data_IF_595206630222
#
_entry.id   IF_595206630222
#
_cell.length_a   1.000
_cell.length_b   1.000
_cell.length_c   1.000
_cell.angle_alpha   90.00
_cell.angle_beta   90.00
_cell.angle_gamma   90.00
#
_symmetry.space_group_name_H-M   'P 1'
#
loop_
_entity.id
_entity.type
_entity.pdbx_description
1 polymer ?
#
# COMPACT_ATOMS: atom_id res chain seq x y z
N UNK A 1 -8.30 33.09 13.13
CA UNK A 1 -8.23 32.17 11.99
C UNK A 1 -7.05 31.50 11.43
N UNK A 2 -7.25 29.99 11.40
CA UNK A 2 -6.01 29.25 11.22
C UNK A 2 -5.70 29.57 9.87
N UNK A 3 -4.12 29.15 9.27
CA UNK A 3 -4.08 29.15 7.88
C UNK A 3 -4.68 27.87 7.49
N UNK A 4 -5.45 27.67 6.35
CA UNK A 4 -5.77 26.51 5.89
C UNK A 4 -4.68 25.73 5.08
N UNK A 5 -4.67 24.81 5.60
CA UNK A 5 -3.07 23.86 5.02
C UNK A 5 -3.28 23.70 3.54
N UNK A 6 -2.70 23.86 3.31
CA UNK A 6 -2.45 23.53 1.31
C UNK A 6 -1.57 22.36 0.99
N UNK A 7 -2.48 21.29 0.35
CA UNK A 7 -2.13 20.02 -0.10
C UNK A 7 -0.46 20.31 -1.04
N UNK A 8 0.34 19.59 -0.48
CA UNK A 8 1.75 18.85 -1.59
C UNK A 8 1.29 19.19 -3.04
N UNK A 9 0.32 18.26 -3.20
CA UNK A 9 -0.41 18.27 -4.65
C UNK A 9 -0.44 19.84 -5.36
N UNK A 10 -1.12 20.61 -4.20
CA UNK A 10 -1.32 21.83 -4.92
C UNK A 10 0.23 22.54 -5.48
N UNK A 11 1.00 22.39 -4.97
CA UNK A 11 2.27 22.76 -5.03
C UNK A 11 3.09 21.97 -6.37
N UNK A 12 2.88 20.67 -5.91
CA UNK A 12 3.51 20.05 -7.13
C UNK A 12 2.99 19.27 -8.12
N UNK A 13 1.86 20.03 -8.64
CA UNK A 13 1.24 18.74 -9.71
C UNK A 13 2.29 17.77 -10.39
N UNK A 14 1.26 16.99 -10.69
CA UNK A 14 2.17 15.69 -11.41
C UNK A 14 1.79 15.87 -13.05
N UNK A 15 2.49 16.53 -14.03
CA UNK A 15 2.63 16.43 -15.72
C UNK A 15 2.78 15.52 -16.16
N UNK A 16 1.57 14.43 -16.51
CA UNK A 16 1.59 13.87 -17.59
C UNK A 16 2.38 13.74 -18.82
N UNK A 17 3.85 13.05 -18.56
CA UNK A 17 4.69 13.15 -19.84
C UNK A 17 4.57 12.36 -20.95
N UNK A 18 3.78 11.20 -20.95
CA UNK A 18 3.15 10.46 -22.05
C UNK A 18 2.92 10.96 -23.58
N UNK A 19 2.59 12.38 -23.68
CA UNK A 19 1.78 12.75 -24.65
C UNK A 19 0.99 12.29 -24.92
N UNK A 20 -0.09 11.51 -24.27
CA UNK A 20 -1.51 11.05 -24.31
C UNK A 20 -2.53 11.99 -23.94
N UNK A 21 -3.51 12.04 -24.86
CA UNK A 21 -4.57 12.89 -24.11
C UNK A 21 -6.09 12.07 -24.11
N UNK A 22 -6.02 12.24 -22.50
CA UNK A 22 -7.63 11.55 -22.17
C UNK A 22 -8.93 12.29 -22.07
N UNK A 23 -9.72 12.36 -23.01
CA UNK A 23 -11.03 12.61 -23.06
C UNK A 23 -11.89 12.10 -21.66
N UNK A 24 -12.72 13.16 -21.38
CA UNK A 24 -13.54 13.12 -20.20
C UNK A 24 -14.37 11.96 -20.31
N UNK A 25 -14.40 10.86 -19.12
CA UNK A 25 -15.53 9.83 -19.15
C UNK A 25 -14.37 8.96 -19.88
N UNK A 26 -13.46 9.15 -20.17
CA UNK A 26 -12.44 7.48 -20.46
C UNK A 26 -12.08 7.04 -19.31
N UNK A 27 -11.65 5.95 -19.37
CA UNK A 27 -10.71 5.24 -18.23
C UNK A 27 -9.61 6.04 -19.00
N UNK A 28 -8.42 6.01 -17.87
CA UNK A 28 -7.04 6.57 -18.50
C UNK A 28 -6.41 5.91 -19.18
N UNK A 29 -6.17 4.69 -18.59
CA UNK A 29 -5.69 3.18 -18.30
C UNK A 29 -5.74 2.51 -20.13
N UNK A 30 -6.83 2.79 -20.57
CA UNK A 30 -7.52 2.19 -21.29
C UNK A 30 -7.11 2.76 -23.25
N UNK A 31 -7.34 4.08 -22.45
CA UNK A 31 -6.63 5.51 -23.44
C UNK A 31 -5.27 5.13 -23.98
N UNK A 32 -4.36 4.82 -23.01
CA UNK A 32 -2.95 4.52 -22.97
C UNK A 32 -2.33 3.37 -23.73
N UNK A 33 -3.14 1.96 -23.38
CA UNK A 33 -3.32 0.80 -23.85
C UNK A 33 -3.38 1.09 -25.61
N UNK A 34 -4.19 1.86 -25.74
CA UNK A 34 -4.62 1.79 -26.94
C UNK A 34 -3.48 2.98 -27.96
N UNK A 35 -3.26 3.63 -26.91
CA UNK A 35 -2.08 4.48 -27.76
C UNK A 35 -0.50 3.74 -27.74
N UNK A 36 -0.33 2.06 -27.22
CA UNK A 36 0.51 1.54 -27.20
C UNK A 36 0.35 0.42 -28.23
N UNK A 37 -0.69 0.17 -29.09
CA UNK A 37 -1.36 -1.01 -29.77
C UNK A 37 -1.42 -1.90 -29.12
N UNK A 38 -1.83 -1.63 -27.78
CA UNK A 38 -1.56 -3.05 -26.73
C UNK A 38 -0.78 -4.04 -26.46
N UNK A 39 0.86 -3.18 -27.16
CA UNK A 39 2.00 -3.89 -27.20
C UNK A 39 2.80 -3.75 -25.85
N UNK A 40 2.96 -4.73 -25.17
CA UNK A 40 3.63 -4.90 -23.61
C UNK A 40 5.25 -3.90 -24.05
N UNK A 41 5.93 -4.01 -25.18
CA UNK A 41 7.09 -3.47 -25.29
C UNK A 41 6.79 -1.67 -25.37
N UNK A 42 5.89 -1.41 -26.20
CA UNK A 42 5.14 0.30 -26.01
C UNK A 42 5.02 0.58 -24.81
N UNK A 43 4.71 0.11 -24.15
CA UNK A 43 4.02 0.59 -22.93
C UNK A 43 5.40 0.59 -22.06
N UNK A 44 6.37 -0.82 -21.61
CA UNK A 44 7.67 -0.47 -21.30
C UNK A 44 8.14 0.85 -21.31
N UNK A 45 8.26 0.71 -22.70
CA UNK A 45 9.01 2.30 -23.52
C UNK A 45 8.63 3.16 -22.97
N UNK A 46 7.57 3.75 -22.78
CA UNK A 46 5.84 4.83 -22.09
C UNK A 46 6.77 5.18 -20.51
N UNK A 47 6.59 3.44 -20.05
CA UNK A 47 6.92 4.00 -18.51
C UNK A 47 7.75 4.44 -18.50
N UNK A 48 9.56 4.11 -19.09
CA UNK A 48 10.54 4.50 -19.11
C UNK A 48 11.17 5.61 -19.70
N UNK A 49 10.27 6.20 -20.34
CA UNK A 49 10.34 7.17 -20.89
C UNK A 49 9.42 8.61 -19.67
N UNK A 50 8.69 8.00 -19.35
CA UNK A 50 8.27 9.04 -18.58
C UNK A 50 9.13 9.01 -17.32
N UNK A 51 9.37 8.25 -16.49
CA UNK A 51 9.82 7.95 -15.46
C UNK A 51 11.85 9.03 -15.45
N UNK A 52 12.02 8.80 -16.59
CA UNK A 52 13.47 9.20 -16.89
C UNK A 52 13.16 10.85 -17.26
N UNK A 53 12.66 11.41 -18.24
CA UNK A 53 12.16 12.57 -18.17
C UNK A 53 11.49 13.30 -16.78
N UNK A 54 10.95 12.56 -16.06
CA UNK A 54 10.67 13.06 -15.09
C UNK A 54 12.02 13.05 -13.77
N UNK A 55 12.31 12.61 -13.79
CA UNK A 55 13.90 12.56 -12.51
C UNK A 55 14.73 13.94 -13.40
N UNK A 56 14.94 13.50 -14.73
CA UNK A 56 15.77 14.89 -15.47
C UNK A 56 15.10 16.31 -15.09
N UNK A 57 13.83 16.50 -15.33
CA UNK A 57 13.34 17.45 -14.80
C UNK A 57 13.63 18.04 -13.69
N UNK A 58 13.54 17.04 -12.33
CA UNK A 58 13.55 16.98 -11.10
C UNK A 58 14.51 17.75 -10.48
N UNK A 59 15.89 17.01 -11.01
CA UNK A 59 17.44 17.00 -10.90
C UNK A 59 17.66 18.32 -11.70
N UNK A 60 16.98 19.08 -12.76
CA UNK A 60 17.62 20.61 -13.08
C UNK A 60 17.03 21.40 -12.08
N UNK A 61 15.67 21.22 -11.47
CA UNK A 61 15.44 21.74 -10.27
C UNK A 61 15.85 21.70 -9.11
N UNK A 62 16.53 20.82 -8.47
CA UNK A 62 17.05 20.75 -7.63
C UNK A 62 18.56 21.24 -7.74
N UNK A 63 19.39 21.45 -8.63
CA UNK A 63 20.35 22.55 -9.36
C UNK A 63 20.58 23.59 -9.73
N UNK A 64 18.74 24.26 -9.92
CA UNK A 64 19.14 25.34 -10.11
C UNK A 64 19.52 26.36 -9.47
N UNK A 65 20.27 27.44 -9.59
CA UNK A 65 20.56 28.71 -9.52
C UNK A 65 19.49 29.14 -8.59
N UNK A 66 18.39 29.46 -9.04
CA UNK A 66 17.07 30.09 -8.59
C UNK A 66 15.75 28.80 -7.72
N UNK A 67 16.40 27.40 -7.22
CA UNK A 67 15.65 26.90 -5.99
C UNK A 67 15.23 27.67 -5.06
N UNK A 68 13.72 27.57 -4.86
CA UNK A 68 12.71 28.14 -3.59
C UNK A 68 13.29 27.42 -2.54
N UNK A 69 12.25 25.92 -2.40
CA UNK A 69 11.75 25.84 -1.59
C UNK A 69 11.88 24.03 -1.50
N UNK A 70 11.96 23.02 -0.88
CA UNK A 70 11.17 21.57 -0.97
C UNK A 70 9.89 22.21 -0.69
N UNK A 71 8.95 21.06 -1.19
CA UNK A 71 7.63 20.92 -1.22
C UNK A 71 7.19 20.06 0.08
N UNK A 72 7.61 20.32 1.23
CA UNK A 72 7.40 19.72 2.36
C UNK A 72 5.63 19.70 2.98
N UNK A 73 5.24 18.25 3.05
CA UNK A 73 3.87 18.25 3.23
C UNK A 73 3.33 18.77 5.09
N UNK A 74 2.31 19.26 5.11
CA UNK A 74 2.46 20.51 6.37
C UNK A 74 1.69 19.33 7.28
N UNK A 75 0.79 18.17 6.40
CA UNK A 75 0.63 17.50 7.88
C UNK A 75 1.54 16.42 8.27
N UNK A 76 1.93 15.88 7.20
CA UNK A 76 2.91 14.87 7.79
C UNK A 76 4.22 15.21 8.77
N UNK A 77 4.40 16.99 8.37
CA UNK A 77 5.33 17.57 9.36
C UNK A 77 4.71 17.72 10.94
N UNK A 78 3.27 18.01 10.81
CA UNK A 78 2.64 17.66 12.60
C UNK A 78 2.36 16.55 13.27
N UNK A 79 1.73 15.62 12.01
CA UNK A 79 1.89 14.14 12.31
C UNK A 79 3.38 13.60 13.22
N UNK A 80 4.49 14.12 12.78
CA UNK A 80 6.15 13.59 12.89
C UNK A 80 6.66 14.44 14.10
N UNK A 81 6.28 16.00 14.23
CA UNK A 81 6.42 16.69 15.47
C UNK A 81 5.51 17.21 16.19
N UNK A 82 5.50 16.56 17.50
CA UNK A 82 4.35 16.81 18.23
C UNK A 82 4.48 18.14 19.05
N UNK A 83 5.38 18.45 18.78
CA UNK A 83 5.69 19.75 19.63
C UNK A 83 5.35 21.55 18.94
N UNK A 84 4.89 20.89 17.31
CA UNK A 84 4.16 21.97 16.27
C UNK A 84 2.47 21.76 17.14
N UNK A 85 1.72 20.66 16.88
CA UNK A 85 0.52 20.52 17.77
C UNK A 85 0.41 19.25 17.94
N UNK A 86 0.52 19.07 19.45
CA UNK A 86 -0.17 17.78 20.17
C UNK A 86 -1.20 17.09 19.78
N UNK A 87 -1.11 15.89 19.54
CA UNK A 87 -2.12 14.96 19.36
C UNK A 87 -2.55 15.48 18.30
N UNK A 88 -2.74 15.99 16.67
CA UNK A 88 -2.69 16.56 15.55
C UNK A 88 -3.66 15.49 14.92
N UNK A 89 -4.64 15.13 14.23
CA UNK A 89 -5.09 13.84 13.48
C UNK A 89 -4.59 14.54 12.19
N UNK A 90 -4.62 13.90 10.80
CA UNK A 90 -4.85 14.66 9.57
C UNK A 90 -5.77 13.82 9.43
N UNK A 91 -6.99 15.41 8.76
CA UNK A 91 -8.53 14.82 8.63
C UNK A 91 -7.98 14.69 7.07
N UNK A 92 -7.29 14.19 6.19
CA UNK A 92 -7.41 13.43 4.68
C UNK A 92 -7.56 12.25 4.83
N UNK A 93 -8.65 11.86 4.42
CA UNK A 93 -8.95 10.58 4.32
C UNK A 93 -8.89 10.29 2.64
N UNK A 94 -8.54 9.30 2.08
CA UNK A 94 -8.84 8.22 0.91
C UNK A 94 -9.52 7.06 0.65
N UNK A 95 -9.76 6.48 -0.61
CA UNK A 95 -10.05 5.34 -1.00
C UNK A 95 -9.03 4.51 -2.18
N UNK A 96 -8.09 3.46 -1.69
CA UNK A 96 -6.95 3.67 -2.70
C UNK A 96 -7.28 1.65 -2.57
N UNK A 97 -7.07 1.55 -3.42
CA UNK A 97 -6.73 -0.11 -3.98
C UNK A 97 -5.15 0.18 -4.30
N UNK A 98 -4.61 -0.80 -3.16
CA UNK A 98 -2.98 -1.03 -2.80
C UNK A 98 -2.58 -2.72 -3.46
N UNK A 99 -1.42 -2.13 -3.99
CA UNK A 99 -0.51 -3.94 -3.58
C UNK A 99 0.81 -3.53 -2.95
N UNK A 100 0.27 -4.69 -2.00
CA UNK A 100 1.77 -5.11 -0.94
C UNK A 100 3.02 -5.61 -1.99
N UNK A 101 4.21 -4.75 -1.54
CA UNK A 101 5.44 -5.49 -2.21
C UNK A 101 5.80 -6.89 -1.88
N UNK A 102 5.97 -7.54 -2.53
CA UNK A 102 7.10 -8.95 -1.81
C UNK A 102 7.89 -8.49 -0.48
N UNK A 103 7.80 -9.47 -0.10
CA UNK A 103 9.08 -9.32 0.90
C UNK A 103 10.94 -9.02 0.45
N UNK A 104 10.56 -9.29 -0.50
CA UNK A 104 12.38 -9.42 -1.25
C UNK A 104 12.29 -7.85 -2.00
N UNK A 105 11.19 -7.36 -2.20
CA UNK A 105 11.16 -5.64 -2.67
C UNK A 105 11.55 -4.46 -1.32
N UNK A 106 10.31 -5.30 -0.17
CA UNK A 106 10.44 -4.71 0.98
C UNK A 106 12.33 -4.49 1.54
N UNK A 107 12.97 -5.86 1.58
CA UNK A 107 14.91 -5.95 1.87
C UNK A 107 15.01 -4.71 0.61
N UNK A 108 14.72 -4.63 -0.10
CA UNK A 108 15.87 -3.77 -1.35
C UNK A 108 15.52 -2.04 -1.32
N UNK A 109 13.85 -1.88 -0.87
CA UNK A 109 13.55 -0.84 -0.44
C UNK A 109 14.24 -0.58 1.15
N UNK A 110 14.21 -1.12 1.91
CA UNK A 110 15.01 -0.77 3.52
C UNK A 110 16.52 -0.49 3.26
N UNK A 111 16.98 -1.09 2.17
CA UNK A 111 18.38 -1.57 2.02
C UNK A 111 18.74 0.12 1.31
N UNK A 112 17.49 0.58 0.37
CA UNK A 112 17.98 1.81 -0.53
C UNK A 112 17.44 3.37 0.45
N UNK A 113 16.84 3.27 1.03
CA UNK A 113 15.97 3.84 2.40
C UNK A 113 17.79 3.58 2.86
N UNK A 114 18.66 3.08 3.33
CA UNK A 114 19.76 3.23 4.13
C UNK A 114 20.92 3.83 3.45
N UNK A 115 20.69 3.79 2.38
CA UNK A 115 21.89 4.37 1.61
C UNK A 115 21.56 5.62 0.97
N UNK A 116 20.01 6.19 0.76
CA UNK A 116 19.38 7.74 0.84
C UNK A 116 19.63 8.37 2.39
N UNK A 117 19.58 7.59 3.40
CA UNK A 117 19.65 8.62 4.64
C UNK A 117 21.04 8.50 5.38
N UNK A 118 21.81 7.91 4.69
CA UNK A 118 23.46 8.76 5.23
C UNK A 118 23.91 9.59 4.27
N UNK A 119 22.85 9.86 3.08
CA UNK A 119 23.00 11.14 2.03
C UNK A 119 22.50 12.42 2.89
N UNK A 120 20.90 12.09 3.30
CA UNK A 120 20.30 13.21 3.77
C UNK A 120 19.27 12.51 5.21
N UNK A 121 20.38 12.76 6.41
CA UNK A 121 20.18 12.45 7.54
C UNK A 121 18.93 12.64 8.31
N UNK A 122 18.07 13.57 7.73
CA UNK A 122 16.84 14.30 8.21
C UNK A 122 15.38 14.05 7.69
N UNK A 123 15.86 12.85 6.68
CA UNK A 123 14.18 12.79 5.85
C UNK A 123 13.69 11.90 6.37
N UNK A 124 12.25 11.78 6.18
CA UNK A 124 11.31 10.59 6.84
C UNK A 124 11.83 9.74 5.59
N UNK A 125 11.57 8.63 6.39
CA UNK A 125 11.43 7.28 5.77
C UNK A 125 10.36 6.56 5.85
N UNK A 126 9.33 6.19 5.03
CA UNK A 126 8.49 5.10 4.75
C UNK A 126 8.40 3.80 5.30
N UNK A 127 7.80 3.51 7.15
CA UNK A 127 7.63 2.23 7.69
C UNK A 127 7.67 1.37 6.92
N UNK A 128 8.32 0.24 6.74
CA UNK A 128 8.63 -0.99 5.56
C UNK A 128 6.94 -1.81 6.02
N UNK A 129 6.39 -1.79 7.16
CA UNK A 129 4.96 -2.42 7.31
C UNK A 129 4.24 -1.79 6.75
N UNK A 130 4.47 -0.12 6.10
CA UNK A 130 3.32 0.36 5.60
C UNK A 130 3.60 0.50 3.66
N UNK A 131 4.59 0.15 3.12
CA UNK A 131 5.21 0.23 2.25
C UNK A 131 3.93 -0.76 1.29
N UNK A 132 3.91 0.09 0.43
CA UNK A 132 2.88 -0.32 -0.60
C UNK A 132 2.78 0.47 -1.99
N UNK A 133 2.11 -0.07 -2.88
CA UNK A 133 1.82 0.41 -4.51
C UNK A 133 0.87 0.29 -5.23
N UNK A 134 0.20 1.47 -5.37
CA UNK A 134 -1.13 1.97 -5.76
C UNK A 134 -1.12 1.20 -7.19
N UNK A 135 -2.43 0.48 -7.06
CA UNK A 135 -3.08 0.25 -8.45
C UNK A 135 -4.27 1.22 -8.87
N UNK A 136 -4.83 1.79 -7.83
CA UNK A 136 -5.78 2.70 -8.28
C UNK A 136 -6.10 3.87 -6.59
N UNK A 137 -5.86 4.95 -6.79
CA UNK A 137 -6.81 5.98 -6.19
C UNK A 137 -7.79 6.21 -6.61
N UNK A 138 -8.78 5.98 -5.94
CA UNK A 138 -10.04 6.46 -6.41
C UNK A 138 -10.73 7.43 -5.91
N UNK A 139 -9.96 8.11 -4.58
CA UNK A 139 -10.29 9.61 -4.28
C UNK A 139 -9.44 9.72 -3.20
N UNK A 140 -9.47 10.90 -2.98
CA UNK A 140 -8.52 11.86 -1.54
C UNK A 140 -8.81 12.99 -0.97
N UNK A 141 -8.30 13.09 -0.30
CA UNK A 141 -8.96 14.16 0.64
C UNK A 141 -9.99 14.50 0.79
N UNK A 142 -11.03 13.32 1.37
CA UNK A 142 -12.16 13.26 1.81
C UNK A 142 -12.41 13.28 3.40
N UNK A 143 -13.96 13.54 3.96
CA UNK A 143 -13.67 13.54 5.48
C UNK A 143 -14.30 11.62 5.41
N UNK A 144 -14.29 11.41 6.78
CA UNK A 144 -14.81 9.53 7.34
C UNK A 144 -16.08 9.41 7.07
N UNK A 145 -16.96 10.94 6.50
CA UNK A 145 -18.63 10.24 6.71
C UNK A 145 -18.51 9.77 4.96
N UNK A 146 -17.90 10.83 4.04
CA UNK A 146 -17.65 10.11 2.49
C UNK A 146 -16.65 9.34 1.98
N UNK A 147 -15.68 8.83 2.56
CA UNK A 147 -15.44 7.64 2.67
C UNK A 147 -15.79 6.15 3.50
N UNK A 148 -17.26 6.44 4.15
CA UNK A 148 -17.61 5.43 4.69
C UNK A 148 -18.88 5.27 3.55
N UNK A 149 -19.37 6.38 3.02
CA UNK A 149 -20.34 6.08 1.91
C UNK A 149 -20.02 5.22 0.82
N UNK A 150 -18.65 5.64 0.52
CA UNK A 150 -18.04 5.45 -0.70
C UNK A 150 -17.36 4.10 -0.68
N UNK A 151 -17.43 3.77 0.43
CA UNK A 151 -16.89 2.12 0.74
C UNK A 151 -18.06 0.83 0.91
N UNK A 152 -19.57 1.64 1.54
CA UNK A 152 -20.39 0.73 1.48
C UNK A 152 -20.65 0.92 0.25
N UNK A 153 -20.69 1.47 -0.49
CA UNK A 153 -21.47 1.36 -1.90
C UNK A 153 -20.47 0.54 -2.80
N UNK A 154 -19.38 0.10 -2.34
CA UNK A 154 -18.35 -0.98 -3.36
C UNK A 154 -18.20 -1.98 -2.31
N UNK A 155 -19.10 -2.03 -1.24
CA UNK A 155 -18.85 -2.96 0.03
C UNK A 155 -18.69 -4.69 -0.82
N UNK A 156 -19.83 -5.10 -1.69
CA UNK A 156 -19.33 -6.43 -2.44
C UNK A 156 -18.79 -6.52 -3.37
N UNK A 157 -18.02 -5.73 -3.71
CA UNK A 157 -17.41 -5.78 -5.00
C UNK A 157 -15.59 -5.67 -4.27
N UNK A 158 -14.95 -5.01 -3.60
CA UNK A 158 -14.16 -4.87 -2.35
C UNK A 158 -13.41 -6.00 -2.54
N UNK A 159 -14.04 -7.27 -2.08
CA UNK A 159 -12.93 -8.39 -1.90
C UNK A 159 -12.74 -8.98 -3.64
N UNK A 160 -13.65 -8.93 -4.66
CA UNK A 160 -13.29 -9.29 -5.92
C UNK A 160 -12.15 -8.68 -6.39
N UNK A 161 -11.83 -7.13 -6.40
CA UNK A 161 -10.93 -6.09 -6.92
C UNK A 161 -9.93 -6.62 -5.83
N UNK A 162 -9.50 -6.63 -4.90
CA UNK A 162 -8.97 -7.27 -3.99
C UNK A 162 -8.00 -8.27 -3.93
N UNK A 163 -8.73 -9.49 -4.73
CA UNK A 163 -8.39 -10.70 -5.41
C UNK A 163 -8.06 -10.87 -6.57
N UNK A 164 -8.56 -9.60 -7.41
CA UNK A 164 -7.71 -10.03 -8.85
C UNK A 164 -6.77 -10.34 -9.16
N UNK A 165 -5.59 -9.66 -8.40
CA UNK A 165 -4.43 -10.39 -8.87
C UNK A 165 -4.12 -11.61 -8.53
N UNK A 166 -4.77 -12.53 -7.64
CA UNK A 166 -4.74 -14.15 -7.52
C UNK A 166 -4.68 -14.86 -9.07
N UNK A 167 -5.43 -14.01 -10.36
CA UNK A 167 -6.00 -14.66 -11.38
C UNK A 167 -5.72 -13.56 -12.65
N UNK A 168 -4.91 -12.56 -12.12
CA UNK A 168 -4.73 -11.84 -12.86
C UNK A 168 -2.95 -11.17 -12.53
N UNK A 169 -2.04 -11.82 -12.99
CA UNK A 169 -0.69 -11.82 -12.61
C UNK A 169 0.15 -10.50 -13.53
N UNK A 170 0.70 -9.75 -13.44
CA UNK A 170 1.97 -8.91 -13.98
C UNK A 170 2.89 -9.17 -13.52
N UNK A 171 3.60 -8.42 -14.14
CA UNK A 171 5.38 -8.82 -13.52
C UNK A 171 5.88 -7.11 -13.83
N UNK A 172 6.55 -6.88 -12.63
CA UNK A 172 7.19 -5.26 -12.95
C UNK A 172 9.11 -5.72 -12.90
N UNK A 173 9.55 -4.77 -13.41
CA UNK A 173 11.33 -5.06 -13.47
C UNK A 173 11.74 -3.67 -13.06
N UNK A 174 13.13 -4.08 -13.37
CA UNK A 174 14.16 -2.82 -13.59
C UNK A 174 13.92 -1.43 -12.68
N UNK A 175 13.61 -1.74 -11.06
CA UNK A 175 13.77 -0.71 -10.01
C UNK A 175 14.77 0.56 -10.43
N UNK A 176 14.33 2.11 -10.31
CA UNK A 176 14.82 3.01 -10.16
C UNK A 176 14.58 4.05 -9.56
N UNK A 177 15.49 4.93 -8.64
CA UNK A 177 14.70 6.06 -7.69
C UNK A 177 14.23 7.47 -8.61
N UNK A 178 12.98 7.32 -8.19
CA UNK A 178 12.36 8.22 -8.68
C UNK A 178 12.08 9.12 -7.38
N UNK A 179 12.09 10.89 -7.80
CA UNK A 179 12.16 11.35 -6.76
C UNK A 179 11.75 12.96 -7.47
N UNK A 180 11.57 13.94 -6.57
CA UNK A 180 10.51 15.35 -6.76
C UNK A 180 11.06 16.14 -5.62
N UNK A 181 10.75 17.28 -5.39
CA UNK A 181 10.91 18.45 -4.30
C UNK A 181 10.30 18.15 -3.11
N UNK A 182 9.49 17.20 -3.27
CA UNK A 182 8.52 16.83 -1.85
C UNK A 182 8.79 15.42 -1.13
N UNK A 183 9.47 14.29 -2.42
CA UNK A 183 9.38 12.83 -2.06
C UNK A 183 10.36 12.42 -2.83
N UNK A 184 10.82 11.00 -2.91
CA UNK A 184 11.67 10.08 -3.27
C UNK A 184 11.06 8.58 -2.65
N UNK A 185 10.93 7.85 -3.88
CA UNK A 185 10.37 6.35 -4.29
C UNK A 185 11.22 5.57 -4.75
N UNK A 186 10.87 4.59 -4.86
CA UNK A 186 11.72 3.30 -5.74
C UNK A 186 10.16 3.46 -7.34
N UNK A 187 10.69 3.05 -8.21
CA UNK A 187 9.38 2.55 -9.33
C UNK A 187 10.11 1.82 -10.57
N UNK A 188 9.41 1.32 -10.81
CA UNK A 188 9.60 -0.07 -11.32
C UNK A 188 8.82 0.25 -13.10
N UNK A 189 9.43 -0.93 -13.92
CA UNK A 189 8.76 -0.97 -15.19
C UNK A 189 7.74 -1.96 -15.73
N UNK A 190 6.74 -2.23 -15.80
CA UNK A 190 6.08 -3.28 -16.68
C UNK A 190 6.90 -3.93 -17.25
N UNK A 191 6.97 -5.62 -17.22
CA UNK A 191 7.86 -6.56 -17.73
C UNK A 191 6.76 -6.57 -19.36
N UNK A 192 8.02 -6.97 -20.17
CA UNK A 192 7.70 -6.90 -21.62
C UNK A 192 8.45 -7.95 -22.09
N UNK A 193 8.73 -9.27 -21.74
CA UNK A 193 9.56 -10.25 -21.99
C UNK A 193 11.06 -10.41 -21.31
N UNK A 194 10.97 -10.07 -20.53
CA UNK A 194 12.55 -10.28 -19.63
C UNK A 194 11.96 -11.53 -18.85
N UNK A 195 13.49 -12.58 -19.21
CA UNK A 195 13.33 -13.61 -18.45
C UNK A 195 13.27 -13.75 -16.83
N UNK A 196 12.40 -14.34 -16.77
CA UNK A 196 11.64 -14.77 -15.36
C UNK A 196 12.74 -15.14 -14.57
N UNK A 197 12.99 -14.37 -13.11
CA UNK A 197 13.91 -14.19 -12.41
C UNK A 197 14.57 -15.27 -11.45
N UNK A 198 13.13 -15.52 -10.97
CA UNK A 198 12.80 -16.76 -9.88
C UNK A 198 11.48 -17.54 -10.06
N UNK A 199 11.04 -18.72 -9.27
CA UNK A 199 10.48 -19.45 -9.70
C UNK A 199 9.16 -19.70 -9.98
N UNK A 200 8.73 -20.07 -11.03
CA UNK A 200 7.20 -20.59 -11.06
C UNK A 200 6.57 -20.27 -10.22
N UNK A 201 5.56 -19.90 -10.32
CA UNK A 201 4.36 -19.95 -9.05
C UNK A 201 3.76 -21.18 -8.60
N UNK A 202 3.34 -21.48 -7.61
CA UNK A 202 3.38 -22.99 -7.37
C UNK A 202 2.09 -23.40 -7.56
N UNK A 203 1.47 -24.31 -8.44
CA UNK A 203 0.22 -24.44 -8.43
C UNK A 203 -1.30 -24.62 -7.34
N UNK A 204 -2.25 -23.64 -6.89
CA UNK A 204 -2.79 -24.29 -6.45
C UNK A 204 -4.14 -25.35 -6.85
N UNK A 205 -4.27 -26.14 -6.07
CA UNK A 205 -5.34 -27.12 -6.72
C UNK A 205 -7.02 -26.15 -7.03
N UNK A 206 -7.12 -24.93 -6.69
CA UNK A 206 -8.27 -24.27 -7.09
C UNK A 206 -8.12 -23.12 -8.65
N UNK A 207 -6.61 -22.99 -9.07
CA UNK A 207 -6.79 -22.25 -9.80
C UNK A 207 -7.49 -22.71 -11.06
N UNK A 208 -8.15 -21.49 -11.68
CA UNK A 208 -8.60 -21.86 -13.43
C UNK A 208 -7.70 -21.40 -13.63
N UNK A 209 -8.00 -20.78 -15.36
CA UNK A 209 -6.80 -20.33 -16.28
C UNK A 209 -6.16 -18.66 -15.01
N UNK A 210 -4.95 -18.85 -15.35
CA UNK A 210 -4.39 -17.39 -14.55
C UNK A 210 -3.79 -16.73 -15.88
N UNK A 211 -4.13 -15.83 -15.78
CA UNK A 211 -3.55 -14.83 -16.75
C UNK A 211 -2.58 -14.44 -16.56
N UNK A 212 -1.04 -14.75 -16.96
CA UNK A 212 -0.03 -14.89 -16.27
C UNK A 212 0.97 -14.43 -17.92
N UNK A 213 2.42 -13.74 -17.59
CA UNK A 213 2.82 -13.38 -18.81
C UNK A 213 2.87 -12.57 -19.10
N UNK A 214 4.08 -11.59 -19.63
CA UNK A 214 3.72 -10.03 -20.16
C UNK A 214 2.99 -9.40 -21.14
N UNK A 215 2.25 -10.21 -21.75
CA UNK A 215 1.38 -9.79 -22.34
C UNK A 215 0.31 -8.87 -21.36
N UNK A 216 -0.14 -9.42 -20.38
CA UNK A 216 -1.20 -8.76 -19.17
C UNK A 216 0.20 -8.09 -18.29
N UNK A 217 1.14 -6.74 -19.11
CA UNK A 217 1.40 -5.45 -18.40
C UNK A 217 0.87 -4.99 -16.96
N UNK A 218 1.02 -4.65 -15.81
CA UNK A 218 0.83 -3.88 -14.59
C UNK A 218 -0.22 -2.93 -15.07
N UNK A 219 0.02 -2.04 -16.49
CA UNK A 219 -0.81 -1.19 -17.11
C UNK A 219 -2.43 -1.68 -16.71
N UNK A 220 -2.49 -2.72 -17.52
CA UNK A 220 -3.79 -3.75 -17.73
C UNK A 220 -4.30 -3.95 -16.51
N UNK A 221 -4.01 -4.31 -15.28
CA UNK A 221 -4.41 -4.29 -13.89
C UNK A 221 -4.97 -3.09 -13.35
N UNK A 222 -4.11 -1.95 -13.92
CA UNK A 222 -5.07 -0.71 -13.62
C UNK A 222 -6.41 -0.01 -14.08
N UNK A 223 -6.03 -0.90 -15.50
CA UNK A 223 -7.59 -0.89 -16.12
C UNK A 223 -8.30 -1.24 -16.31
N UNK A 224 -8.53 -3.01 -15.36
CA UNK A 224 -9.19 -3.20 -15.26
C UNK A 224 -9.68 -3.36 -13.87
N UNK A 225 -8.80 -2.89 -13.05
CA UNK A 225 -9.29 -2.41 -11.67
C UNK A 225 -9.75 -1.41 -11.44
N UNK A 226 -9.41 -0.30 -12.01
CA UNK A 226 -10.50 1.16 -12.94
C UNK A 226 -11.77 0.76 -13.23
N UNK A 227 -12.24 -0.34 -14.12
CA UNK A 227 -13.33 -0.32 -14.50
C UNK A 227 -13.94 -1.13 -13.43
N UNK A 228 -13.91 -2.11 -12.66
CA UNK A 228 -14.24 -3.00 -12.23
C UNK A 228 -14.75 -1.98 -10.65
N UNK A 229 -14.02 -1.05 -10.43
CA UNK A 229 -14.48 0.35 -9.40
C UNK A 229 -15.04 0.95 -9.77
N UNK A 230 -15.71 1.60 -11.04
CA UNK A 230 -16.34 2.32 -11.94
C UNK A 230 -17.71 1.52 -12.21
N UNK A 231 -17.81 0.02 -12.20
CA UNK A 231 -18.66 -0.76 -12.06
C UNK A 231 -19.59 -0.38 -11.01
N UNK A 232 -19.43 -0.35 -9.69
CA UNK A 232 -19.58 -0.08 -8.74
C UNK A 232 -20.61 1.63 -8.62
N UNK A 233 -20.42 2.16 -9.65
CA UNK A 233 -21.20 3.68 -9.89
C UNK A 233 -20.17 4.52 -9.10
N UNK A 234 -19.45 4.24 -7.94
CA UNK A 234 -18.44 5.47 -7.25
C UNK A 234 -17.10 6.12 -8.57
N UNK A 235 -17.93 7.36 -8.23
CA UNK A 235 -16.77 8.03 -9.05
C UNK A 235 -15.62 8.28 -8.27
N UNK A 236 -14.57 7.88 -10.08
CA UNK A 236 -13.41 7.65 -9.96
C UNK A 236 -12.41 9.42 -10.02
N UNK A 237 -11.91 9.58 -8.56
CA UNK A 237 -11.10 10.98 -8.72
C UNK A 237 -9.56 10.68 -8.53
N UNK A 238 -8.87 10.24 -9.00
CA UNK A 238 -7.68 9.91 -9.17
C UNK A 238 -7.06 11.11 -9.67
N UNK A 239 -5.82 11.54 -8.74
CA UNK A 239 -4.83 12.35 -9.03
C UNK A 239 -3.71 11.89 -10.17
N UNK A 240 -3.83 10.62 -9.60
CA UNK A 240 -2.31 9.85 -10.12
C UNK A 240 -2.68 8.85 -11.74
N UNK A 241 -2.77 10.08 -12.90
CA UNK A 241 -3.45 8.98 -14.04
C UNK A 241 -1.92 8.66 -15.01
N UNK A 242 -0.65 8.69 -14.21
CA UNK A 242 0.47 8.45 -15.29
C UNK A 242 0.76 7.12 -15.59
N UNK A 243 1.48 7.10 -16.53
CA UNK A 243 2.49 5.72 -16.36
C UNK A 243 3.78 5.58 -15.08
N UNK A 244 3.15 4.89 -13.81
CA UNK A 244 4.21 4.86 -13.19
C UNK A 244 3.65 3.71 -12.40
N UNK A 245 4.27 2.98 -11.62
CA UNK A 245 4.55 2.02 -10.76
C UNK A 245 5.08 2.25 -9.73
N UNK A 246 5.24 2.56 -8.30
CA UNK A 246 5.92 2.92 -7.16
C UNK A 246 5.92 2.61 -6.05
N UNK A 247 7.08 2.53 -5.30
CA UNK A 247 6.66 2.49 -3.49
C UNK A 247 7.43 3.90 -3.08
N UNK A 248 7.07 4.70 -2.39
CA UNK A 248 6.90 5.99 -1.37
C UNK A 248 8.36 5.32 -0.55
N UNK A 249 9.69 5.73 -0.63
CA UNK A 249 10.80 5.55 0.56
C UNK A 249 10.66 6.05 1.24
N UNK A 250 10.53 7.85 0.94
CA UNK A 250 10.15 8.72 2.16
C UNK A 250 10.11 10.33 1.73
N UNK A 251 10.06 11.19 2.40
CA UNK A 251 9.83 12.43 2.10
C UNK A 251 10.32 13.50 2.64
N UNK A 252 10.59 14.69 2.66
CA UNK A 252 11.54 15.96 3.02
C UNK A 252 10.58 16.52 4.47
N UNK A 253 11.25 16.74 5.47
CA UNK A 253 10.61 17.52 6.66
C UNK A 253 10.70 18.49 6.97
N UNK A 254 12.60 18.92 6.05
CA UNK A 254 13.03 19.88 6.50
C UNK A 254 14.00 20.46 5.51
N UNK A 255 14.66 21.49 4.74
CA UNK A 255 15.64 21.91 4.17
C UNK A 255 16.95 21.66 4.58
N UNK A 256 17.31 21.13 5.64
CA UNK A 256 18.54 20.86 6.53
C UNK A 256 19.48 20.37 5.60
N UNK A 257 19.65 19.22 4.93
CA UNK A 257 20.04 18.67 4.17
C UNK A 257 20.25 19.07 2.51
N UNK A 258 19.40 20.08 2.35
CA UNK A 258 19.40 20.67 0.87
C UNK A 258 19.78 21.86 0.73
N UNK A 259 20.25 22.69 2.00
CA UNK A 259 20.14 24.30 2.37
C UNK A 259 21.45 24.51 1.05
N UNK A 260 22.19 24.29 0.51
CA UNK A 260 22.81 24.71 -0.16
C UNK A 260 23.33 23.93 -1.32
N UNK A 261 23.48 24.62 -2.42
CA UNK A 261 23.70 24.26 -3.60
C UNK A 261 24.28 23.01 -3.89
N UNK A 262 25.34 23.01 -3.27
CA UNK A 262 26.66 21.51 -3.30
C UNK A 262 25.73 20.65 -2.70
N UNK A 263 24.62 20.81 -1.72
CA UNK A 263 24.48 19.73 -0.86
C UNK A 263 23.04 19.26 -1.93
N UNK A 264 22.66 19.71 -2.00
CA UNK A 264 21.41 19.33 -3.35
C UNK A 264 22.01 18.82 -4.62
N UNK A 265 23.39 19.09 -5.31
CA UNK A 265 24.18 18.68 -5.91
C UNK A 265 24.68 17.26 -5.84
N UNK A 266 25.01 17.08 -4.46
CA UNK A 266 25.42 15.62 -3.79
C UNK A 266 24.54 14.85 -3.72
N UNK A 267 23.36 15.07 -3.17
CA UNK A 267 21.74 14.71 -3.43
C UNK A 267 21.49 14.01 -4.31
N UNK A 268 21.66 14.85 -5.66
CA UNK A 268 21.40 14.42 -6.93
C UNK A 268 22.49 13.27 -7.02
N UNK A 269 23.48 13.63 -7.27
CA UNK A 269 24.72 12.78 -7.53
C UNK A 269 24.47 11.31 -6.82
N UNK A 270 24.57 11.66 -5.68
CA UNK A 270 23.90 9.86 -4.96
C UNK A 270 22.98 9.28 -5.64
N UNK A 271 21.78 9.91 -5.98
CA UNK A 271 20.61 9.29 -6.58
C UNK A 271 20.81 8.87 -7.70
N UNK A 272 21.75 9.51 -8.48
CA UNK A 272 22.51 9.01 -10.03
C UNK A 272 23.09 8.03 -9.63
N UNK A 273 23.73 8.05 -8.62
CA UNK A 273 24.79 6.31 -8.44
C UNK A 273 24.30 5.58 -7.87
N UNK A 274 23.26 5.49 -7.05
CA UNK A 274 22.36 3.83 -6.93
C UNK A 274 21.64 3.97 -8.08
N UNK A 275 21.23 4.56 -8.91
CA UNK A 275 20.74 4.47 -10.21
C UNK A 275 21.48 3.30 -11.28
N UNK A 276 22.56 3.97 -11.00
CA UNK A 276 23.60 3.09 -12.20
C UNK A 276 23.73 1.52 -11.42
N UNK A 277 24.31 1.78 -9.88
CA UNK A 277 24.26 0.59 -9.10
C UNK A 277 22.98 -0.37 -9.08
N UNK A 278 21.53 0.20 -9.53
CA UNK A 278 20.29 -0.41 -9.76
C UNK A 278 20.56 -1.03 -11.21
N UNK A 279 20.74 -0.52 -12.23
CA UNK A 279 20.77 -0.68 -13.64
C UNK A 279 22.33 -2.10 -13.35
N UNK A 280 23.26 -2.12 -12.87
CA UNK A 280 24.31 -3.03 -13.11
C UNK A 280 24.23 -4.28 -12.25
N UNK A 281 23.45 -3.85 -11.12
CA UNK A 281 23.45 -4.86 -9.84
C UNK A 281 22.60 -5.84 -9.53
N UNK A 282 21.42 -5.07 -9.98
CA UNK A 282 20.34 -5.37 -9.57
C UNK A 282 19.04 -5.68 -10.76
N UNK A 283 18.98 -4.99 -12.20
CA UNK A 283 18.72 -5.49 -13.10
C UNK A 283 18.83 -6.83 -14.02
N UNK A 284 18.03 -7.70 -14.36
CA UNK A 284 18.02 -8.94 -14.90
C UNK A 284 19.16 -9.75 -14.59
N UNK A 285 19.77 -10.22 -13.33
CA UNK A 285 20.44 -10.84 -12.52
C UNK A 285 19.59 -11.73 -11.23
N UNK A 286 19.65 -13.02 -11.93
CA UNK A 286 19.46 -14.22 -10.91
C UNK A 286 19.98 -14.56 -9.73
N UNK A 287 21.58 -14.36 -9.96
CA UNK A 287 22.53 -14.79 -8.87
C UNK A 287 22.97 -13.71 -7.95
N UNK A 288 22.10 -12.21 -8.43
CA UNK A 288 22.44 -11.04 -7.37
C UNK A 288 21.93 -11.87 -6.01
N UNK A 289 22.55 -10.46 -4.45
CA UNK A 289 22.11 -10.59 -3.41
C UNK A 289 20.29 -9.85 -3.45
N UNK A 290 20.14 -9.07 -4.07
CA UNK A 290 19.37 -7.91 -4.87
C UNK A 290 18.80 -8.65 -6.06
N UNK A 291 17.67 -8.98 -6.10
CA UNK A 291 16.80 -9.50 -7.54
C UNK A 291 15.59 -8.32 -7.76
N UNK A 292 15.50 -7.38 -8.54
CA UNK A 292 14.19 -7.09 -8.81
C UNK A 292 12.91 -7.05 -9.00
N UNK A 293 12.88 -8.41 -9.07
CA UNK A 293 12.21 -9.66 -9.03
C UNK A 293 12.08 -11.07 -9.38
N UNK A 294 12.23 -11.45 -7.80
CA UNK A 294 11.91 -13.55 -7.67
C UNK A 294 10.62 -14.17 -7.98
N UNK A 295 9.32 -12.84 -7.58
CA UNK A 295 8.06 -13.72 -8.15
C UNK A 295 7.33 -12.49 -8.68
N UNK A 296 5.86 -13.32 -9.26
CA UNK A 296 4.81 -12.26 -9.95
C UNK A 296 4.23 -11.47 -8.49
N UNK A 297 4.57 -10.37 -9.14
CA UNK A 297 4.50 -9.00 -8.18
C UNK A 297 3.51 -8.66 -6.66
N UNK A 298 2.46 -9.21 -7.61
CA UNK A 298 1.36 -9.87 -6.92
C UNK A 298 0.87 -11.01 -6.37
N UNK A 299 1.18 -11.36 -5.36
CA UNK A 299 0.49 -12.42 -4.83
C UNK A 299 0.10 -11.92 -4.09
N UNK A 300 -1.51 -12.03 -3.99
CA UNK A 300 -2.51 -11.84 -2.54
C UNK A 300 -1.43 -12.66 -1.46
N UNK A 301 -1.19 -11.95 -0.80
CA UNK A 301 -0.98 -12.53 0.74
C UNK A 301 -1.35 -12.13 2.09
N UNK A 302 -2.28 -12.83 2.15
CA UNK A 302 -3.53 -12.49 3.64
C UNK A 302 -4.20 -11.51 3.19
N UNK A 303 -5.48 -11.45 3.32
CA UNK A 303 -6.13 -10.85 3.74
C UNK A 303 -6.38 -9.51 5.05
N UNK A 304 -6.35 -8.44 5.24
CA UNK A 304 -5.59 -7.71 5.96
C UNK A 304 -6.88 -6.89 6.48
N UNK A 305 -7.64 -7.30 8.09
CA UNK A 305 -8.72 -6.82 8.47
C UNK A 305 -8.35 -5.40 9.82
N UNK A 306 -9.60 -4.95 9.67
CA UNK A 306 -9.48 -3.72 10.51
C UNK A 306 -9.19 -4.16 12.64
N UNK A 307 -8.77 -2.76 12.56
CA UNK A 307 -9.54 -2.42 14.00
C UNK A 307 -9.08 -1.51 14.16
N UNK A 308 -10.30 -0.36 14.76
CA UNK A 308 -9.97 1.24 15.17
C UNK A 308 -9.79 1.54 16.32
N UNK A 309 -8.93 2.24 17.22
CA UNK A 309 -8.42 2.37 18.21
C UNK A 309 -9.03 3.63 18.47
N UNK A 310 -10.15 3.92 17.79
CA UNK A 310 -11.31 5.11 18.76
C UNK A 310 -11.39 4.94 20.26
N UNK A 311 -10.24 5.83 21.17
CA UNK A 311 -10.20 6.11 22.74
C UNK A 311 -11.94 6.73 22.57
N UNK A 312 -12.80 5.93 23.02
CA UNK A 312 -14.20 6.85 23.78
C UNK A 312 -13.86 6.53 24.83
N UNK A 313 -14.10 7.69 25.83
CA UNK A 313 -14.49 7.85 26.70
C UNK A 313 -15.21 7.45 27.27
N UNK A 314 -14.88 6.16 28.71
CA UNK A 314 -15.79 6.03 29.26
C UNK A 314 -17.18 6.49 29.84
N UNK A 315 -18.32 6.57 28.99
CA UNK A 315 -19.22 6.06 29.96
C UNK A 315 -20.25 5.44 30.53
N UNK A 316 -19.90 5.53 31.65
CA UNK A 316 -20.50 4.43 32.82
C UNK A 316 -22.12 4.66 32.58
N UNK A 317 -22.86 3.64 32.31
CA UNK A 317 -24.38 3.53 32.65
C UNK A 317 -24.14 2.79 33.92
N UNK A 318 -24.55 3.45 34.92
CA UNK A 318 -24.74 2.72 36.21
C UNK A 318 -26.02 1.66 36.28
N UNK A 319 -25.86 1.01 36.85
CA UNK A 319 -27.26 0.05 37.01
C UNK A 319 -28.26 0.86 38.39
N UNK A 320 -29.31 1.40 38.13
CA UNK A 320 -30.31 1.55 38.70
C UNK A 320 -31.69 1.98 37.79
N UNK A 321 -32.14 0.89 38.14
CA UNK A 321 -33.84 1.05 37.81
C UNK A 321 -34.58 -0.46 37.15
N UNK A 322 -35.02 -0.82 38.60
CA UNK A 322 -35.68 -1.64 38.08
C UNK A 322 -37.15 -1.75 37.66
N UNK A 323 -37.54 -2.34 36.98
CA UNK A 323 -39.29 -3.24 37.36
C UNK A 323 -39.46 -4.66 36.04
N UNK A 324 -39.93 -5.42 36.54
CA UNK A 324 -40.27 -6.59 36.46
C UNK A 324 -41.58 -6.28 35.71
N UNK A 325 -41.99 -6.63 35.03
CA UNK A 325 -43.38 -7.16 34.87
C UNK A 325 -43.55 -8.50 33.48
N UNK A 326 -44.35 -9.53 33.36
CA UNK A 326 -44.46 -10.19 32.61
C UNK A 326 -43.89 -11.32 32.16
N UNK A 327 -43.73 -12.53 33.11
CA UNK A 327 -43.75 -14.13 32.73
C UNK A 327 -45.27 -14.47 31.63
N UNK A 328 -45.29 -15.21 30.59
CA UNK A 328 -46.04 -16.25 30.61
C UNK A 328 -46.50 -17.06 29.08
N UNK A 329 -46.40 -17.97 29.12
CA UNK A 329 -46.36 -19.11 27.59
C UNK A 329 -45.67 -18.58 26.46
N UNK A 330 -45.24 -19.70 25.60
CA UNK A 330 -45.08 -21.28 26.08
C UNK A 330 -43.95 -21.78 25.60
N UNK A 331 -43.62 -23.03 26.27
CA UNK A 331 -44.30 -24.58 26.23
C UNK A 331 -43.87 -25.47 25.47
N UNK A 332 -42.74 -26.38 25.98
CA UNK A 332 -42.33 -27.76 26.22
C UNK A 332 -41.85 -28.22 24.81
N UNK A 333 -40.62 -28.78 24.61
CA UNK A 333 -39.93 -30.32 23.88
C UNK A 333 -38.12 -29.66 23.36
N UNK A 334 -37.62 -31.00 23.41
CA UNK A 334 -37.48 -32.31 24.58
C UNK A 334 -36.02 -32.42 24.66
N UNK A 335 -35.55 -32.64 25.53
CA UNK A 335 -34.52 -33.38 26.12
C UNK A 335 -33.76 -34.71 25.53
N UNK A 336 -32.45 -34.71 24.57
CA UNK A 336 -31.92 -35.68 24.85
C UNK A 336 -30.25 -35.91 24.77
N UNK A 337 -30.21 -36.58 25.88
CA UNK A 337 -28.68 -36.61 26.40
C UNK A 337 -28.11 -37.95 25.79
N UNK A 338 -26.96 -38.28 25.49
CA UNK A 338 -25.64 -39.12 25.51
C UNK A 338 -24.57 -38.66 25.35
N UNK A 339 -23.78 -39.57 26.16
CA UNK A 339 -22.18 -39.82 26.86
C UNK A 339 -21.39 -39.36 25.75
N UNK A 340 -19.90 -38.73 26.24
CA UNK A 340 -18.48 -39.04 25.66
C UNK A 340 -17.84 -40.24 26.32
N UNK A 341 -16.99 -40.76 25.09
CA UNK A 341 -16.26 -42.08 25.50
C UNK A 341 -15.10 -41.60 24.93
N UNK A 342 -14.04 -42.03 26.49
CA UNK A 342 -12.23 -41.32 26.47
C UNK A 342 -11.89 -42.69 26.13
N UNK A 343 -10.96 -42.47 25.63
CA UNK A 343 -9.64 -43.49 25.07
C UNK A 343 -8.46 -42.61 25.47
N UNK A 344 -7.51 -43.56 26.60
CA UNK A 344 -6.39 -42.82 27.25
C UNK A 344 -5.30 -43.43 26.14
N UNK A 345 -4.13 -43.44 25.79
CA UNK A 345 -2.91 -43.83 25.86
C UNK A 345 -2.02 -42.50 26.09
N UNK A 346 -0.69 -43.20 27.06
CA UNK A 346 0.23 -42.65 27.58
C UNK A 346 1.49 -42.37 27.23
N UNK A 347 2.20 -41.76 27.87
CA UNK A 347 3.61 -40.96 27.75
C UNK A 347 4.90 -41.10 26.75
N UNK A 348 5.53 -40.59 26.44
CA UNK A 348 6.95 -39.85 27.58
C UNK A 348 7.13 -39.00 27.64
N UNK A 349 7.69 -39.13 28.88
CA UNK A 349 8.12 -37.52 29.14
C UNK A 349 9.63 -37.60 29.06
N UNK A 350 10.66 -36.37 28.89
CA UNK A 350 11.46 -36.16 29.64
C UNK A 350 11.26 -34.30 29.94
N UNK A 351 11.26 -34.03 31.50
CA UNK A 351 11.83 -33.00 32.02
C UNK A 351 12.79 -32.18 32.34
N UNK A 352 13.06 -30.71 32.54
CA UNK A 352 13.74 -30.14 33.12
C UNK A 352 13.47 -28.90 32.95
N UNK A 353 12.19 -28.09 34.20
CA UNK A 353 12.52 -28.15 35.52
C UNK A 353 12.18 -25.90 34.77
N UNK A 354 11.33 -25.26 36.07
CA UNK A 354 11.17 -24.95 36.74
C UNK A 354 11.89 -24.13 37.90
N UNK A 355 11.91 -23.21 38.55
CA UNK A 355 10.39 -22.32 39.08
C UNK A 355 10.89 -21.08 39.39
N UNK A 356 10.08 -19.60 39.48
CA UNK A 356 9.10 -19.32 38.99
C UNK A 356 8.66 -17.98 39.53
N UNK A 357 8.26 -17.12 39.38
CA UNK A 357 6.88 -16.13 40.50
C UNK A 357 5.74 -16.00 39.45
N UNK A 358 4.62 -16.10 40.03
CA UNK A 358 3.12 -15.33 40.54
C UNK A 358 2.66 -14.13 39.94
N UNK A 359 1.49 -14.15 39.64
CA UNK A 359 0.20 -14.11 39.71
C UNK A 359 -1.00 -13.45 39.14
N UNK A 360 -2.03 -14.15 39.05
CA UNK A 360 -3.32 -15.24 38.92
C UNK A 360 -3.60 -15.15 37.76
N UNK A 361 -4.82 -16.01 37.92
CA UNK A 361 -6.45 -16.31 36.97
C UNK A 361 -6.52 -15.26 36.17
N UNK A 362 -7.47 -15.41 34.95
CA UNK A 362 -7.84 -16.99 35.15
C UNK A 362 -9.39 -17.51 33.73
N UNK A 363 -9.10 -18.72 33.16
CA UNK A 363 -9.83 -19.65 32.42
C UNK A 363 -10.69 -18.82 31.14
N UNK A 364 -9.64 -20.23 29.90
CA UNK A 364 -10.84 -20.14 28.61
C UNK A 364 -12.07 -21.05 29.16
N UNK A 365 -13.36 -20.69 28.88
CA UNK A 365 -14.34 -21.36 28.54
C UNK A 365 -14.53 -22.15 26.90
N UNK A 366 -13.94 -23.05 26.21
CA UNK A 366 -14.81 -22.80 24.62
C UNK A 366 -16.04 -23.80 24.89
N UNK A 367 -16.95 -23.19 23.98
CA UNK A 367 -18.25 -23.66 23.24
C UNK A 367 -17.96 -23.57 21.68
N UNK A 368 -17.55 -24.61 21.22
CA UNK A 368 -18.04 -24.41 20.15
C UNK A 368 -19.37 -23.79 19.26
N UNK A 369 -19.95 -23.03 18.98
CA UNK A 369 -20.86 -23.14 17.87
C UNK A 369 -20.74 -22.63 16.12
N UNK A 370 -21.15 -23.19 15.26
CA UNK A 370 -19.88 -22.98 13.77
C UNK A 370 -21.35 -21.97 13.12
N UNK A 371 -20.76 -20.35 13.34
CA UNK A 371 -21.03 -19.66 12.31
C UNK A 371 -19.56 -18.54 12.00
N UNK A 372 -19.80 -18.50 10.96
CA UNK A 372 -18.50 -17.67 9.87
C UNK A 372 -18.42 -16.12 11.01
N UNK A 373 -17.07 -16.17 11.48
CA UNK A 373 -16.53 -14.81 11.76
C UNK A 373 -14.74 -15.01 11.04
N UNK A 374 -14.61 -13.99 10.09
CA UNK A 374 -13.67 -13.97 9.41
C UNK A 374 -13.31 -13.10 7.94
N UNK A 375 -14.08 -11.81 8.36
CA UNK A 375 -14.07 -10.49 7.38
C UNK A 375 -14.02 -9.18 8.27
N UNK A 376 -13.21 -8.74 8.46
CA UNK A 376 -12.97 -7.13 8.42
C UNK A 376 -12.04 -6.63 7.29
N UNK A 377 -11.76 -5.41 7.35
CA UNK A 377 -11.62 -4.55 5.80
C UNK A 377 -10.61 -3.53 6.46
N UNK A 378 -9.24 -3.00 5.65
CA UNK A 378 -8.95 -1.46 6.35
C UNK A 378 -9.53 -0.03 5.43
N UNK A 379 -9.40 0.65 6.41
CA UNK A 379 -9.67 2.18 5.41
C UNK A 379 -8.48 2.88 6.36
N UNK A 380 -7.54 3.17 5.40
CA UNK A 380 -6.23 4.00 5.75
C UNK A 380 -6.47 5.52 5.07
N UNK A 381 -6.91 5.99 6.38
CA UNK A 381 -5.89 7.87 6.78
C UNK A 381 -4.80 7.60 5.98
N UNK A 382 -4.11 8.52 5.08
CA UNK A 382 -3.24 8.74 4.65
C UNK A 382 -1.87 9.08 5.51
N UNK A 383 -1.21 8.35 5.95
CA UNK A 383 0.07 8.93 6.09
C UNK A 383 0.55 9.03 4.96
N UNK A 384 0.32 10.15 4.46
CA UNK A 384 1.01 10.31 2.72
C UNK A 384 2.38 10.27 2.88
#
# INVERSE_FOLDING_TARGET
MGSQLVSTDAKNKLEDLSGITILPGQNPYDAFIKACNDNPAEIQALYHAHRTKRNEQQKQKFIAPDFKELIIDPFLLRLENPEMELGFQDPRNCLVFWARPPDHIVRLAAHLQALLKKAAPNVWLMPQHRMHLTALEVTHSKTPEEITALTDTMRSAIPYIADYTYSHRSRLVKPMISYDLSAFAISFLPAAGEPPLGPPPALTATQKAVIEGDSYTYHHLRRDVFDLAQSTGVPIESRYQVPSAHITLGRYLTEKDHETPEARAKWVEIIDGINAWLETEVWDLKDGEWVGEREGWMRGMDSCGMEGEGRSGSVRVSETGIQARQLERLGMLQKRSFRLQVHKWWQSSRRARLIDNFDTLGMFVEMTDRVNHDKRFFVTQLCD
#
